data_IF_184154466720
#
_entry.id   IF_184154466720
#
_cell.length_a   1.000
_cell.length_b   1.000
_cell.length_c   1.000
_cell.angle_alpha   90.00
_cell.angle_beta   90.00
_cell.angle_gamma   90.00
#
_symmetry.space_group_name_H-M   'P 1'
#
loop_
_entity.id
_entity.type
_entity.pdbx_description
1 polymer ?
#
# COMPACT_ATOMS: atom_id res chain seq x y z
N UNK A 1 -46.72 -39.80 33.83
CA UNK A 1 -45.34 -40.45 32.94
C UNK A 1 -45.15 -39.80 31.75
N UNK A 2 -44.21 -38.77 31.98
CA UNK A 2 -43.07 -38.99 31.17
C UNK A 2 -43.10 -38.27 30.07
N UNK A 3 -42.14 -37.09 29.32
CA UNK A 3 -41.86 -36.59 28.45
C UNK A 3 -41.39 -35.46 28.15
N UNK A 4 -41.98 -34.27 28.94
CA UNK A 4 -41.50 -32.95 28.88
C UNK A 4 -40.13 -32.40 30.14
N UNK A 5 -39.41 -33.42 30.50
CA UNK A 5 -38.37 -33.11 31.24
C UNK A 5 -37.20 -33.24 30.81
N UNK A 6 -37.08 -33.98 30.08
CA UNK A 6 -35.65 -34.49 28.97
C UNK A 6 -35.41 -32.98 28.01
N UNK A 7 -36.19 -32.40 27.64
CA UNK A 7 -35.93 -31.01 26.18
C UNK A 7 -35.38 -29.90 27.05
N UNK A 8 -35.38 -29.68 28.56
CA UNK A 8 -35.28 -28.12 29.36
C UNK A 8 -33.49 -28.48 29.46
N UNK A 9 -33.30 -29.39 30.11
CA UNK A 9 -31.73 -29.97 30.53
C UNK A 9 -30.90 -30.15 29.70
N UNK A 10 -31.45 -30.37 28.35
CA UNK A 10 -30.51 -30.65 27.11
C UNK A 10 -30.00 -29.40 26.42
N UNK A 11 -31.48 -28.37 26.68
CA UNK A 11 -31.00 -27.16 26.12
C UNK A 11 -30.06 -26.44 26.74
N UNK A 12 -30.68 -26.00 28.49
CA UNK A 12 -29.58 -25.46 29.31
C UNK A 12 -28.09 -26.09 29.18
N UNK A 13 -28.05 -27.47 28.63
CA UNK A 13 -26.47 -28.64 28.92
C UNK A 13 -25.73 -27.29 27.29
N UNK A 14 -26.93 -27.20 26.36
CA UNK A 14 -25.95 -26.73 25.04
C UNK A 14 -25.88 -25.09 25.61
N UNK A 15 -26.45 -23.96 25.84
CA UNK A 15 -26.38 -23.03 25.89
C UNK A 15 -25.29 -22.42 26.72
N UNK A 16 -25.32 -23.81 27.75
CA UNK A 16 -23.73 -23.45 28.99
C UNK A 16 -22.45 -23.78 28.01
N UNK A 17 -22.61 -24.98 27.44
CA UNK A 17 -21.77 -25.39 26.22
C UNK A 17 -21.21 -24.36 25.42
N UNK A 18 -22.13 -23.54 24.62
CA UNK A 18 -21.82 -22.10 23.68
C UNK A 18 -21.44 -21.20 24.42
N UNK A 19 -21.68 -21.21 25.89
CA UNK A 19 -21.11 -19.45 26.59
C UNK A 19 -19.86 -19.45 26.91
N UNK A 20 -19.45 -21.27 26.85
CA UNK A 20 -18.12 -21.71 27.48
C UNK A 20 -16.99 -21.78 25.87
N UNK A 21 -17.85 -22.06 24.74
CA UNK A 21 -17.10 -22.20 23.51
C UNK A 21 -16.90 -20.60 23.42
N UNK A 22 -17.83 -19.81 23.56
CA UNK A 22 -17.84 -18.49 23.52
C UNK A 22 -16.88 -17.64 24.08
N UNK A 23 -16.66 -18.12 25.57
CA UNK A 23 -15.87 -17.13 26.07
C UNK A 23 -14.44 -17.41 26.15
N UNK A 24 -14.06 -19.13 26.20
CA UNK A 24 -12.69 -19.11 24.96
C UNK A 24 -12.05 -18.65 23.63
N UNK A 25 -13.33 -18.56 22.58
CA UNK A 25 -13.14 -17.73 21.71
C UNK A 25 -12.57 -16.53 21.86
N UNK A 26 -13.44 -15.67 22.89
CA UNK A 26 -12.81 -14.30 23.52
C UNK A 26 -11.44 -14.32 23.89
N UNK A 27 -11.07 -15.14 24.86
CA UNK A 27 -9.99 -15.03 25.46
C UNK A 27 -8.61 -15.33 24.55
N UNK A 28 -9.15 -16.02 24.09
CA UNK A 28 -8.03 -17.16 22.44
C UNK A 28 -7.94 -15.11 21.60
N UNK A 29 -9.21 -14.54 21.53
CA UNK A 29 -8.50 -13.42 20.67
C UNK A 29 -8.50 -12.38 21.44
N UNK A 30 -8.47 -12.35 22.34
CA UNK A 30 -7.78 -11.08 23.36
C UNK A 30 -6.41 -11.23 23.19
N UNK A 31 -5.71 -12.63 23.48
CA UNK A 31 -4.50 -13.17 23.68
C UNK A 31 -4.16 -13.17 21.86
N UNK A 32 -4.81 -13.00 21.17
CA UNK A 32 -4.14 -13.31 19.57
C UNK A 32 -3.94 -11.81 19.14
N UNK A 33 -4.92 -11.13 19.32
CA UNK A 33 -4.49 -9.60 19.07
C UNK A 33 -3.55 -8.83 20.18
N UNK A 34 -3.25 -9.12 20.83
CA UNK A 34 -1.82 -8.65 21.90
C UNK A 34 -0.21 -9.46 21.24
N UNK A 35 -0.61 -10.61 20.70
CA UNK A 35 0.57 -10.99 19.74
C UNK A 35 0.49 -10.35 18.22
N UNK A 36 -0.28 -10.40 17.92
CA UNK A 36 -0.03 -9.61 16.19
C UNK A 36 -0.45 -8.00 16.60
N UNK A 37 0.61 -7.74 16.60
CA UNK A 37 1.09 -6.03 16.48
C UNK A 37 0.67 -5.80 15.11
N UNK A 38 -0.67 -5.68 14.58
CA UNK A 38 -1.13 -4.90 13.41
C UNK A 38 -0.88 -3.55 12.84
N UNK A 39 0.05 -3.72 12.17
CA UNK A 39 0.84 -2.12 12.04
C UNK A 39 -0.55 -1.61 10.25
N UNK A 40 -1.62 -2.55 10.07
CA UNK A 40 -2.47 -1.65 8.98
C UNK A 40 -3.62 -1.08 9.62
N UNK A 41 -4.10 -0.22 8.80
CA UNK A 41 -5.67 0.41 9.78
C UNK A 41 -6.34 -0.61 9.45
N UNK A 42 -6.26 -1.08 8.12
CA UNK A 42 -7.82 -1.63 7.86
C UNK A 42 -7.84 -3.47 8.28
N UNK A 43 -6.58 -3.84 8.65
CA UNK A 43 -6.93 -4.88 9.32
C UNK A 43 -7.17 -5.25 10.61
N UNK A 44 -6.98 -3.34 11.41
CA UNK A 44 -7.29 -3.37 12.44
C UNK A 44 -9.16 -3.02 12.48
N UNK A 45 -9.21 -2.69 11.83
CA UNK A 45 -10.69 -2.29 11.28
C UNK A 45 -11.64 -3.79 11.79
N UNK A 46 -11.13 -4.81 10.67
CA UNK A 46 -11.51 -6.07 9.75
C UNK A 46 -11.50 -7.27 11.76
N UNK A 47 -10.47 -7.13 12.09
CA UNK A 47 -10.57 -7.71 13.64
C UNK A 47 -11.29 -6.85 14.49
N UNK A 48 -11.72 -5.50 14.17
CA UNK A 48 -12.52 -4.86 15.36
C UNK A 48 -14.12 -5.48 15.18
N UNK A 49 -14.26 -5.73 14.20
CA UNK A 49 -15.67 -5.93 13.86
C UNK A 49 -15.94 -7.74 13.96
N UNK A 50 -15.08 -8.65 13.81
CA UNK A 50 -14.88 -9.72 14.46
C UNK A 50 -15.26 -9.82 16.27
N UNK A 51 -14.23 -9.36 16.67
CA UNK A 51 -14.51 -9.27 18.03
C UNK A 51 -15.65 -8.63 18.41
N UNK A 52 -16.06 -7.48 17.85
CA UNK A 52 -17.68 -7.57 18.62
C UNK A 52 -18.85 -8.13 17.81
N UNK A 53 -18.74 -8.93 16.69
CA UNK A 53 -19.52 -9.99 16.61
C UNK A 53 -19.34 -10.86 17.71
N UNK A 54 -18.38 -11.70 17.94
CA UNK A 54 -17.79 -12.64 18.81
C UNK A 54 -18.85 -11.92 20.59
N UNK A 55 -18.13 -10.93 20.43
CA UNK A 55 -18.47 -10.65 21.74
C UNK A 55 -20.33 -10.46 21.98
N UNK A 56 -20.84 -9.97 20.68
CA UNK A 56 -22.28 -9.76 20.65
C UNK A 56 -22.94 -11.56 21.27
N UNK A 57 -22.66 -12.35 20.71
CA UNK A 57 -22.90 -13.65 20.73
C UNK A 57 -23.07 -13.64 21.68
N UNK A 58 -21.58 -13.68 23.13
CA UNK A 58 -21.45 -14.19 24.75
C UNK A 58 -22.65 -13.34 25.13
N UNK A 59 -22.93 -11.90 24.64
CA UNK A 59 -23.58 -11.25 25.48
C UNK A 59 -25.52 -12.12 25.31
N UNK A 60 -25.67 -12.05 23.98
CA UNK A 60 -26.96 -12.31 23.74
C UNK A 60 -27.09 -14.10 24.49
N UNK A 61 -26.01 -15.23 24.58
CA UNK A 61 -26.13 -16.22 25.30
C UNK A 61 -26.20 -16.36 26.56
N UNK A 62 -25.64 -15.51 26.93
CA UNK A 62 -25.75 -15.33 28.44
C UNK A 62 -26.78 -14.46 29.18
N UNK A 63 -27.72 -13.69 28.16
CA UNK A 63 -28.75 -13.18 28.49
C UNK A 63 -29.92 -14.05 28.12
N UNK A 64 -29.72 -14.94 27.00
CA UNK A 64 -31.09 -15.96 26.82
C UNK A 64 -30.41 -16.98 28.00
N UNK A 65 -29.51 -17.10 28.55
CA UNK A 65 -29.75 -17.98 29.39
C UNK A 65 -29.86 -17.67 30.85
N UNK A 66 -29.98 -16.38 31.54
CA UNK A 66 -30.19 -15.59 32.17
C UNK A 66 -31.76 -16.00 31.96
N UNK A 67 -32.47 -15.47 31.25
CA UNK A 67 -33.99 -15.40 30.60
C UNK A 67 -34.60 -16.74 30.73
N UNK A 68 -33.86 -17.63 30.77
CA UNK A 68 -34.16 -19.16 30.92
C UNK A 68 -34.31 -19.63 32.28
N UNK A 69 -33.05 -19.57 33.41
CA UNK A 69 -32.85 -19.38 34.64
C UNK A 69 -33.82 -18.45 35.69
N UNK A 70 -33.79 -17.13 35.05
CA UNK A 70 -35.05 -16.67 35.49
C UNK A 70 -36.60 -16.55 35.55
N UNK A 71 -36.87 -17.17 34.24
CA UNK A 71 -38.40 -17.53 34.07
C UNK A 71 -38.72 -18.88 34.07
N UNK A 72 -38.02 -19.69 34.86
CA UNK A 72 -38.35 -21.11 35.10
C UNK A 72 -38.68 -20.78 36.63
N UNK A 73 -39.93 -20.00 36.89
CA UNK A 73 -40.89 -20.09 38.27
C UNK A 73 -41.64 -19.16 38.54
N UNK A 74 -40.97 -18.29 38.18
CA UNK A 74 -41.79 -16.58 37.85
C UNK A 74 -42.13 -15.81 37.39
N UNK A 75 -43.37 -14.93 37.63
CA UNK A 75 -43.54 -13.95 36.07
C UNK A 75 -42.81 -12.26 37.00
N UNK A 76 -42.05 -12.09 35.91
CA UNK A 76 -41.03 -10.63 35.73
C UNK A 76 -42.07 -9.91 35.77
N UNK A 77 -42.32 -8.69 36.63
CA UNK A 77 -42.70 -7.65 36.95
C UNK A 77 -41.45 -6.63 36.29
N UNK A 78 -41.64 -5.94 34.78
CA UNK A 78 -40.64 -5.52 34.69
C UNK A 78 -41.51 -3.70 34.46
N UNK A 79 -40.24 -3.28 35.11
CA UNK A 79 -40.45 -1.46 35.21
C UNK A 79 -41.94 -1.02 36.12
N UNK A 80 -41.98 -1.63 37.38
CA UNK A 80 -42.82 -1.02 38.27
C UNK A 80 -44.89 -0.46 37.56
N UNK A 81 -44.73 -1.54 36.44
CA UNK A 81 -46.01 -1.40 35.38
C UNK A 81 -46.82 -2.88 35.99
N UNK A 82 -47.81 -3.11 35.74
CA UNK A 82 -49.05 -4.09 35.94
C UNK A 82 -49.11 -4.56 34.82
N UNK A 83 -48.04 -4.73 33.83
CA UNK A 83 -47.64 -5.62 32.69
C UNK A 83 -47.51 -7.32 32.94
N UNK A 84 -47.95 -8.16 33.40
CA UNK A 84 -47.14 -9.87 33.40
C UNK A 84 -47.17 -9.97 31.95
N UNK A 85 -45.49 -9.62 31.54
CA UNK A 85 -45.23 -10.45 30.27
C UNK A 85 -45.09 -11.88 30.68
N UNK A 86 -45.94 -12.73 29.92
CA UNK A 86 -45.34 -14.13 30.08
C UNK A 86 -44.24 -14.68 28.91
N UNK A 87 -42.86 -14.91 29.14
CA UNK A 87 -41.79 -15.20 28.67
C UNK A 87 -42.21 -16.80 28.12
N UNK A 88 -42.72 -16.99 27.14
CA UNK A 88 -43.07 -17.94 26.12
C UNK A 88 -41.66 -18.41 25.31
N UNK A 89 -41.42 -19.84 25.52
CA UNK A 89 -40.74 -20.56 24.92
C UNK A 89 -40.15 -20.31 23.16
N UNK A 90 -41.59 -20.11 23.23
CA UNK A 90 -41.48 -19.86 21.42
C UNK A 90 -40.60 -18.36 20.96
N UNK A 91 -40.42 -17.40 22.46
CA UNK A 91 -40.51 -15.99 21.88
C UNK A 91 -38.78 -16.46 22.49
N UNK A 92 -38.19 -17.02 23.39
CA UNK A 92 -36.76 -17.41 23.59
C UNK A 92 -36.08 -17.72 22.27
N UNK A 93 -36.61 -18.64 21.74
CA UNK A 93 -36.22 -19.37 20.59
C UNK A 93 -35.86 -17.83 19.38
N UNK A 94 -37.06 -17.50 19.14
CA UNK A 94 -37.09 -16.57 18.08
C UNK A 94 -35.74 -15.35 18.31
N UNK A 95 -35.51 -14.96 20.06
CA UNK A 95 -34.41 -14.53 20.60
C UNK A 95 -33.19 -15.07 19.33
N UNK A 96 -32.67 -16.53 19.92
CA UNK A 96 -31.69 -17.20 19.69
C UNK A 96 -31.59 -17.46 17.46
N UNK A 97 -32.33 -17.39 17.64
CA UNK A 97 -32.70 -17.62 15.59
C UNK A 97 -31.67 -16.21 15.25
N UNK A 98 -32.50 -14.88 15.68
CA UNK A 98 -32.12 -13.46 15.20
C UNK A 98 -30.68 -13.20 15.60
N UNK A 99 -30.08 -14.12 16.81
CA UNK A 99 -29.17 -13.49 17.17
C UNK A 99 -27.78 -14.20 16.76
N UNK A 100 -28.60 -15.93 16.11
CA UNK A 100 -27.29 -16.57 15.19
C UNK A 100 -27.56 -15.67 13.93
N UNK A 101 -28.59 -15.07 13.34
CA UNK A 101 -28.82 -14.58 12.14
C UNK A 101 -27.46 -13.10 11.71
N UNK A 102 -27.73 -12.41 12.97
CA UNK A 102 -27.08 -11.35 13.09
C UNK A 102 -25.42 -11.57 13.17
N UNK A 103 -25.30 -12.76 14.01
CA UNK A 103 -23.47 -13.79 14.27
C UNK A 103 -23.06 -13.86 12.77
N UNK A 104 -24.01 -14.83 11.83
CA UNK A 104 -23.47 -14.86 10.61
C UNK A 104 -23.17 -14.13 9.52
N UNK A 105 -24.14 -12.75 9.59
CA UNK A 105 -23.88 -11.52 8.87
C UNK A 105 -22.55 -10.95 9.64
N UNK A 106 -22.47 -10.53 10.62
CA UNK A 106 -20.94 -9.97 11.40
C UNK A 106 -19.95 -10.58 10.90
N UNK A 107 -19.79 -12.32 11.09
CA UNK A 107 -18.65 -12.75 10.66
C UNK A 107 -18.54 -12.83 9.02
N UNK A 108 -19.79 -12.75 8.14
CA UNK A 108 -19.56 -12.74 6.65
C UNK A 108 -18.72 -11.29 6.52
N UNK A 109 -19.29 -10.28 7.08
CA UNK A 109 -18.81 -9.04 7.14
C UNK A 109 -17.13 -8.70 7.09
N UNK A 110 -17.25 -9.52 8.64
CA UNK A 110 -15.54 -9.51 8.94
C UNK A 110 -14.58 -10.12 8.69
N UNK A 111 -15.09 -11.32 7.49
CA UNK A 111 -14.19 -12.12 6.28
C UNK A 111 -14.00 -11.37 5.07
N UNK A 112 -15.29 -10.75 5.31
CA UNK A 112 -15.14 -9.65 3.56
C UNK A 112 -14.21 -8.45 4.24
N UNK A 113 -14.03 -8.13 5.26
CA UNK A 113 -13.10 -7.32 4.94
C UNK A 113 -11.56 -7.34 5.22
N UNK A 114 -11.47 -8.84 5.99
CA UNK A 114 -10.08 -9.38 5.95
C UNK A 114 -9.74 -10.07 4.49
N UNK A 115 -10.67 -10.77 3.52
CA UNK A 115 -10.04 -11.49 2.72
C UNK A 115 -10.46 -10.83 1.11
N UNK A 116 -11.58 -9.74 1.53
CA UNK A 116 -11.72 -9.05 0.14
C UNK A 116 -10.74 -8.64 -0.78
N UNK A 117 -10.31 -8.91 -1.77
CA UNK A 117 -9.12 -8.34 -2.49
C UNK A 117 -9.50 -7.36 -2.50
N UNK A 118 -8.45 -6.04 -2.44
CA UNK A 118 -8.69 -4.74 -2.47
C UNK A 118 -9.09 -4.70 -3.60
N UNK A 119 -10.20 -4.82 -4.12
CA UNK A 119 -11.49 -3.86 -5.11
C UNK A 119 -11.11 -2.58 -4.73
N UNK A 120 -10.08 -2.18 -5.45
CA UNK A 120 -10.09 -0.37 -5.44
C UNK A 120 -8.86 0.19 -4.69
N UNK A 121 -8.15 0.01 -3.98
CA UNK A 121 -7.13 0.65 -3.74
C UNK A 121 -5.49 -0.06 -4.35
N UNK A 122 -4.78 0.29 -5.46
CA UNK A 122 -5.46 1.58 -6.53
C UNK A 122 -5.56 2.79 -5.70
N UNK A 123 -4.85 3.03 -4.67
CA UNK A 123 -4.79 4.66 -3.83
C UNK A 123 -3.30 4.04 -3.59
N UNK A 124 -2.54 4.01 -4.07
CA UNK A 124 -1.09 4.43 -4.11
C UNK A 124 -1.67 5.60 -3.77
N UNK A 125 -1.53 6.10 -2.58
CA UNK A 125 -1.76 7.35 -2.11
C UNK A 125 -1.59 8.64 -3.58
N UNK A 126 -2.40 9.05 -3.93
CA UNK A 126 -2.45 9.66 -5.15
C UNK A 126 -1.95 11.26 -4.63
N UNK A 127 -0.56 11.21 -4.42
CA UNK A 127 0.26 12.18 -4.58
C UNK A 127 -0.72 12.26 -6.07
N UNK A 128 -1.68 13.54 -5.73
CA UNK A 128 -2.06 14.34 -7.15
C UNK A 128 -0.97 14.91 -7.77
N UNK A 129 -0.48 14.27 -8.88
CA UNK A 129 0.55 15.25 -9.78
C UNK A 129 0.46 16.45 -9.82
N UNK A 130 -0.21 17.38 -8.75
CA UNK A 130 0.12 18.50 -8.81
C UNK A 130 1.01 19.38 -9.16
N UNK A 131 1.35 18.93 -10.94
CA UNK A 131 1.97 19.68 -11.57
C UNK A 131 1.34 21.25 -11.23
N UNK A 132 2.10 21.47 -10.65
CA UNK A 132 1.62 23.23 -10.33
C UNK A 132 2.10 23.94 -11.49
N UNK A 133 1.28 24.48 -12.29
CA UNK A 133 1.23 25.52 -13.31
C UNK A 133 1.66 26.55 -12.46
N UNK A 134 2.96 26.76 -13.41
CA UNK A 134 3.36 28.07 -12.59
C UNK A 134 4.60 28.15 -11.33
N UNK A 135 4.37 26.97 -10.72
CA UNK A 135 5.53 26.69 -9.72
C UNK A 135 7.05 26.53 -9.31
N UNK A 136 7.48 27.48 -9.77
CA UNK A 136 9.14 27.91 -9.95
C UNK A 136 9.75 26.97 -8.32
N UNK A 137 10.57 25.58 -8.27
CA UNK A 137 10.84 25.97 -7.07
C UNK A 137 11.81 26.61 -6.26
N UNK A 138 11.68 26.61 -4.75
CA UNK A 138 12.07 27.70 -4.12
C UNK A 138 13.79 28.02 -4.30
N UNK A 139 14.23 27.00 -4.86
CA UNK A 139 15.20 27.09 -5.45
C UNK A 139 15.76 27.06 -6.69
N UNK A 140 15.70 28.10 -7.30
CA UNK A 140 15.72 28.23 -9.16
C UNK A 140 17.46 28.75 -8.80
N UNK A 141 18.02 27.79 -9.61
CA UNK A 141 19.78 28.06 -9.90
C UNK A 141 19.93 28.97 -10.71
N UNK A 142 20.25 30.17 -10.18
CA UNK A 142 20.78 31.73 -10.79
C UNK A 142 22.00 31.61 -11.55
N UNK A 143 22.59 30.01 -12.18
CA UNK A 143 23.66 29.57 -12.88
C UNK A 143 22.71 29.37 -14.33
N UNK A 144 23.19 29.69 -15.60
CA UNK A 144 22.59 28.98 -16.62
C UNK A 144 22.43 27.32 -16.28
N UNK A 145 21.42 26.83 -17.47
CA UNK A 145 21.68 25.72 -17.43
C UNK A 145 22.54 24.90 -17.71
N UNK A 146 23.08 23.76 -17.09
CA UNK A 146 24.72 23.11 -17.03
C UNK A 146 24.50 22.19 -18.40
N UNK A 147 23.42 21.80 -18.36
CA UNK A 147 23.04 20.07 -19.54
C UNK A 147 21.76 20.25 -20.29
N UNK A 148 22.32 20.71 -21.90
CA UNK A 148 21.51 21.29 -22.94
C UNK A 148 21.12 19.56 -23.48
N UNK A 149 19.86 18.76 -22.91
CA UNK A 149 19.20 17.74 -23.49
C UNK A 149 18.21 17.94 -24.09
N UNK A 150 18.30 17.32 -25.32
CA UNK A 150 16.82 17.41 -26.36
C UNK A 150 15.65 16.83 -26.02
N UNK A 151 14.61 17.21 -26.31
CA UNK A 151 13.00 16.98 -26.19
C UNK A 151 13.05 15.51 -26.61
N UNK A 152 12.09 14.62 -26.67
CA UNK A 152 11.78 13.82 -27.15
C UNK A 152 12.83 12.54 -27.28
N UNK A 153 13.90 12.71 -26.58
CA UNK A 153 15.20 11.39 -26.53
C UNK A 153 14.94 11.34 -24.86
N UNK A 154 15.67 9.78 -24.97
CA UNK A 154 16.65 8.64 -23.91
C UNK A 154 17.66 8.71 -23.48
N UNK A 155 18.66 8.90 -22.51
CA UNK A 155 19.85 9.01 -22.06
C UNK A 155 19.96 8.19 -21.03
N UNK A 156 20.77 7.35 -21.71
CA UNK A 156 21.52 6.01 -20.99
C UNK A 156 23.26 6.97 -19.90
N UNK A 157 22.64 7.55 -18.87
CA UNK A 157 23.97 7.61 -18.00
C UNK A 157 24.46 6.68 -17.37
N UNK A 158 25.95 7.03 -17.31
CA UNK A 158 26.95 5.97 -16.71
C UNK A 158 26.78 6.76 -15.53
N UNK A 159 27.17 5.79 -14.17
CA UNK A 159 27.62 5.66 -13.22
C UNK A 159 29.02 5.34 -12.98
N UNK A 160 30.02 6.15 -13.19
CA UNK A 160 31.16 5.08 -12.70
C UNK A 160 31.52 4.95 -11.50
N UNK A 161 31.43 3.91 -10.76
CA UNK A 161 32.42 3.73 -9.60
C UNK A 161 33.51 4.94 -9.05
N UNK A 162 34.12 5.43 -7.95
CA UNK A 162 35.31 6.33 -8.54
C UNK A 162 36.27 4.69 -8.20
N UNK A 163 37.40 5.31 -9.16
CA UNK A 163 38.32 4.02 -9.33
C UNK A 163 39.05 3.64 -7.91
N UNK A 164 39.39 2.56 -7.62
CA UNK A 164 39.91 2.25 -6.24
C UNK A 164 41.42 2.22 -6.58
N UNK A 165 41.77 3.40 -5.94
CA UNK A 165 43.31 3.44 -5.89
C UNK A 165 43.55 5.24 -6.01
N UNK A 166 43.10 5.99 -5.89
CA UNK A 166 43.22 7.28 -5.53
C UNK A 166 42.63 7.80 -3.91
N UNK A 167 44.31 7.54 -3.43
CA UNK A 167 44.83 7.73 -2.07
C UNK A 167 43.54 9.14 -1.62
N UNK A 168 42.96 9.35 -1.09
CA UNK A 168 42.27 10.15 -0.65
C UNK A 168 40.84 10.24 -1.19
N UNK A 169 39.76 9.43 -1.24
CA UNK A 169 38.92 9.89 -0.92
C UNK A 169 37.68 8.33 -0.12
N UNK A 170 37.03 9.33 0.86
CA UNK A 170 36.47 8.14 2.44
C UNK A 170 34.93 7.89 1.05
N UNK A 171 34.72 7.20 0.65
CA UNK A 171 33.41 6.32 0.21
C UNK A 171 32.58 7.23 1.60
N UNK A 172 31.82 8.34 1.47
CA UNK A 172 31.06 8.78 1.78
C UNK A 172 29.61 7.88 0.90
N UNK A 173 28.59 7.25 1.63
CA UNK A 173 27.37 6.84 0.38
C UNK A 173 26.56 8.26 0.06
N UNK A 174 27.36 9.39 -0.14
CA UNK A 174 26.89 10.40 0.08
C UNK A 174 27.11 11.28 -1.57
N UNK A 175 27.74 10.81 -1.93
CA UNK A 175 28.14 11.43 -3.85
C UNK A 175 27.08 10.92 -4.74
N UNK A 176 27.01 12.37 -5.48
CA UNK A 176 25.85 12.02 -5.96
C UNK A 176 25.72 11.08 -7.66
N UNK A 177 24.68 10.60 -7.67
CA UNK A 177 24.54 10.00 -8.84
C UNK A 177 24.41 11.20 -10.34
N UNK A 178 25.34 11.10 -10.94
CA UNK A 178 25.38 11.99 -12.39
C UNK A 178 24.04 12.84 -12.64
N UNK A 179 23.33 11.30 -12.86
CA UNK A 179 22.19 11.04 -13.35
C UNK A 179 20.92 12.21 -12.76
N UNK A 180 21.08 11.75 -11.25
CA UNK A 180 20.38 13.09 -10.58
C UNK A 180 20.39 13.84 -10.49
N UNK A 181 22.31 14.50 -10.54
CA UNK A 181 22.51 16.20 -10.58
C UNK A 181 21.73 16.93 -11.87
N UNK A 182 22.22 15.97 -13.25
CA UNK A 182 21.08 16.62 -14.77
C UNK A 182 19.70 16.61 -13.83
N UNK A 183 18.82 15.97 -13.27
CA UNK A 183 17.99 15.62 -12.78
C UNK A 183 17.34 17.02 -12.44
N UNK A 184 18.26 17.32 -11.49
CA UNK A 184 17.97 18.80 -9.99
C UNK A 184 18.23 19.57 -10.91
N UNK A 185 19.26 19.64 -11.75
CA UNK A 185 19.36 21.17 -12.93
C UNK A 185 18.23 21.14 -13.80
N UNK A 186 17.57 20.70 -14.50
CA UNK A 186 16.85 20.48 -15.29
C UNK A 186 14.92 21.31 -14.31
N UNK A 187 14.79 20.36 -13.03
CA UNK A 187 13.55 20.46 -12.32
C UNK A 187 14.07 22.21 -11.91
N UNK A 188 15.22 22.23 -11.20
CA UNK A 188 15.68 23.76 -10.62
C UNK A 188 15.53 24.82 -11.38
N UNK A 189 15.52 24.49 -13.23
CA UNK A 189 15.37 25.62 -13.97
C UNK A 189 13.86 25.63 -14.68
N UNK A 190 13.01 24.72 -13.83
CA UNK A 190 11.47 24.96 -14.26
C UNK A 190 10.74 23.63 -15.39
N UNK A 191 11.67 22.89 -15.44
CA UNK A 191 11.12 21.76 -16.40
C UNK A 191 10.63 20.80 -15.14
N UNK A 192 9.49 20.68 -15.93
CA UNK A 192 8.65 19.40 -14.79
C UNK A 192 9.48 18.54 -15.00
N UNK A 193 9.49 18.03 -13.60
CA UNK A 193 10.08 16.52 -12.95
C UNK A 193 9.19 15.26 -12.70
N UNK A 194 9.56 14.59 -12.78
CA UNK A 194 9.31 12.79 -12.35
C UNK A 194 10.55 11.84 -12.00
N UNK A 195 10.48 11.91 -10.43
CA UNK A 195 11.42 10.86 -10.18
C UNK A 195 10.76 9.22 -10.07
N UNK A 196 11.27 8.48 -10.37
CA UNK A 196 10.90 6.92 -10.04
C UNK A 196 12.79 6.21 -9.20
N UNK A 197 12.67 5.93 -7.87
CA UNK A 197 13.97 6.28 -8.05
C UNK A 197 14.41 5.08 -6.83
N UNK A 198 15.00 4.44 -6.34
CA UNK A 198 15.10 3.92 -5.02
C UNK A 198 15.79 4.04 -3.93
N UNK A 199 15.92 5.41 -4.11
CA UNK A 199 16.14 6.47 -2.84
C UNK A 199 15.53 6.58 -2.08
N UNK A 200 15.36 7.00 -0.97
CA UNK A 200 14.22 7.40 0.13
C UNK A 200 13.69 8.94 -0.35
N UNK A 201 12.33 8.95 -1.10
CA UNK A 201 12.32 10.63 -1.78
C UNK A 201 12.51 11.49 -0.59
N UNK A 202 11.93 11.54 0.54
CA UNK A 202 11.83 12.11 1.79
C UNK A 202 13.81 12.63 1.88
N UNK A 203 15.16 12.01 1.36
CA UNK A 203 16.27 12.41 1.56
C UNK A 203 16.59 13.24 0.47
N UNK A 204 15.92 12.57 -1.14
CA UNK A 204 16.40 13.35 -2.12
C UNK A 204 15.48 14.58 -1.60
N UNK A 205 14.49 14.96 -1.60
CA UNK A 205 13.81 16.01 -0.86
C UNK A 205 14.34 17.48 -0.07
N UNK A 206 14.97 16.83 0.69
CA UNK A 206 15.87 17.51 1.94
C UNK A 206 17.01 18.19 1.61
N UNK A 207 17.98 17.17 0.71
CA UNK A 207 19.18 17.31 -0.04
C UNK A 207 19.18 18.23 -1.06
N UNK A 208 18.24 18.70 -1.86
CA UNK A 208 18.03 19.28 -3.28
C UNK A 208 17.33 20.24 -3.28
N UNK A 209 16.47 20.30 -2.32
CA UNK A 209 14.95 21.36 -2.04
C UNK A 209 13.84 21.07 -2.82
N UNK A 210 13.44 20.00 -3.21
CA UNK A 210 12.94 19.19 -4.60
C UNK A 210 11.32 19.37 -3.86
N UNK A 211 10.86 20.22 -3.27
CA UNK A 211 9.31 20.13 -2.74
C UNK A 211 8.33 19.71 -3.34
N UNK A 212 8.36 20.53 -4.71
CA UNK A 212 6.51 20.16 -5.54
C UNK A 212 6.95 18.86 -6.73
N UNK A 213 8.04 18.78 -6.95
CA UNK A 213 9.01 17.55 -8.10
C UNK A 213 7.92 16.10 -7.05
N UNK A 214 7.01 14.93 -7.86
CA UNK A 214 6.40 14.12 -8.17
C UNK A 214 7.75 12.89 -7.97
N UNK A 215 7.92 12.19 -6.97
CA UNK A 215 8.73 11.03 -6.41
C UNK A 215 8.35 9.84 -5.96
N UNK A 216 8.25 8.80 -6.91
CA UNK A 216 7.90 7.17 -6.37
C UNK A 216 8.98 6.90 -6.44
N UNK A 217 9.05 5.91 -4.73
CA UNK A 217 9.93 5.05 -4.46
C UNK A 217 10.06 3.55 -5.07
N UNK A 218 10.95 2.66 -5.34
CA UNK A 218 10.90 1.31 -6.65
C UNK A 218 11.14 0.47 -4.87
N UNK A 219 10.30 0.24 -4.06
CA UNK A 219 10.27 -0.66 -2.94
C UNK A 219 9.11 -1.92 -3.05
N UNK A 220 9.43 -2.51 -2.27
CA UNK A 220 8.36 -3.82 -2.10
C UNK A 220 8.08 -3.40 -0.48
N UNK A 221 8.83 -2.79 0.12
CA UNK A 221 7.89 -2.34 1.50
C UNK A 221 6.99 -1.02 0.89
N UNK A 222 5.63 -1.03 1.44
CA UNK A 222 5.16 -0.41 1.77
C UNK A 222 5.43 0.72 2.27
N UNK A 223 4.64 2.16 2.06
CA UNK A 223 5.12 3.04 2.98
C UNK A 223 3.84 3.82 2.95
N UNK A 224 3.28 4.74 3.87
CA UNK A 224 1.92 5.49 4.31
C UNK A 224 2.22 6.94 3.87
N UNK A 225 3.91 7.39 3.74
CA UNK A 225 4.01 8.68 3.73
C UNK A 225 4.73 8.79 2.40
N UNK A 226 4.84 7.88 1.72
CA UNK A 226 5.40 8.42 0.58
C UNK A 226 4.73 7.08 -0.41
N UNK A 227 5.07 7.65 -1.89
CA UNK A 227 4.66 6.85 -2.86
C UNK A 227 5.01 5.91 -3.51
N UNK A 228 5.09 4.92 -3.31
CA UNK A 228 5.47 3.74 -3.42
C UNK A 228 5.32 2.95 -4.54
N UNK A 229 6.42 2.28 -5.55
CA UNK A 229 6.08 1.37 -6.33
C UNK A 229 6.36 0.08 -6.20
N UNK A 230 5.55 -0.96 -6.51
CA UNK A 230 6.70 -2.50 -6.60
C UNK A 230 7.40 -2.63 -7.55
N UNK A 231 8.50 -2.93 -7.78
CA UNK A 231 9.56 -2.85 -8.44
C UNK A 231 9.07 -4.06 -9.49
N UNK A 232 8.24 -5.32 -9.37
CA UNK A 232 7.75 -6.00 -9.98
C UNK A 232 6.74 -5.43 -11.01
N UNK A 233 6.07 -4.52 -10.38
CA UNK A 233 4.92 -4.02 -11.64
C UNK A 233 5.38 -2.84 -12.24
N UNK A 234 6.07 -3.11 -13.47
CA UNK A 234 6.27 -2.51 -14.59
C UNK A 234 4.94 -1.85 -15.10
N UNK A 235 3.55 -2.41 -14.88
CA UNK A 235 2.33 -1.76 -15.58
C UNK A 235 2.67 -0.50 -14.62
N UNK A 236 2.67 -0.16 -13.46
CA UNK A 236 2.09 0.70 -12.66
C UNK A 236 3.40 2.16 -12.48
N UNK A 237 4.62 1.39 -13.45
CA UNK A 237 5.72 2.27 -13.35
C UNK A 237 5.37 2.86 -14.54
N UNK A 238 5.19 2.44 -15.68
CA UNK A 238 4.37 2.36 -17.18
C UNK A 238 3.36 3.60 -17.39
N UNK A 239 2.52 3.52 -16.37
CA UNK A 239 1.27 3.90 -15.96
C UNK A 239 1.65 5.20 -15.69
N UNK A 240 2.70 5.35 -14.83
CA UNK A 240 2.59 6.49 -13.67
C UNK A 240 3.88 7.49 -14.71
N UNK A 241 4.12 7.05 -15.61
CA UNK A 241 5.11 8.00 -16.47
C UNK A 241 4.53 8.32 -17.57
N UNK A 242 3.46 7.73 -18.22
CA UNK A 242 2.75 7.93 -18.95
C UNK A 242 1.52 8.91 -18.24
N UNK A 243 0.97 8.58 -17.16
CA UNK A 243 0.42 10.00 -16.67
C UNK A 243 0.90 11.14 -16.85
N UNK A 244 2.31 11.30 -15.77
CA UNK A 244 3.12 12.67 -15.75
C UNK A 244 3.27 13.08 -17.40
N UNK A 245 3.82 12.23 -18.62
CA UNK A 245 4.17 12.69 -19.78
C UNK A 245 2.88 13.66 -20.34
N UNK A 246 1.31 13.15 -20.17
CA UNK A 246 0.62 13.65 -20.71
C UNK A 246 -0.30 14.75 -20.35
N UNK A 247 0.55 15.23 -18.75
CA UNK A 247 -0.03 16.87 -18.29
C UNK A 247 0.69 17.72 -18.99
N UNK A 248 2.52 17.29 -19.19
CA UNK A 248 3.65 18.50 -18.84
C UNK A 248 3.80 18.80 -20.51
N UNK A 249 2.58 18.30 -21.63
CA UNK A 249 2.99 19.19 -22.97
C UNK A 249 4.54 19.34 -23.89
N UNK A 250 5.08 18.29 -23.42
CA UNK A 250 6.62 17.80 -23.70
C UNK A 250 7.79 18.75 -23.28
N UNK A 251 7.73 19.52 -22.46
CA UNK A 251 8.53 20.25 -21.80
C UNK A 251 8.82 19.72 -20.61
N UNK A 252 8.93 18.18 -20.26
CA UNK A 252 9.34 17.26 -19.01
C UNK A 252 10.44 16.63 -19.20
N UNK A 253 11.12 16.51 -17.64
CA UNK A 253 12.32 15.05 -17.72
C UNK A 253 11.78 13.73 -16.32
N UNK A 254 12.02 12.69 -16.95
CA UNK A 254 11.65 11.74 -16.14
C UNK A 254 13.03 10.99 -15.42
N UNK A 255 13.41 10.48 -14.40
CA UNK A 255 14.44 9.82 -13.89
C UNK A 255 14.34 8.62 -13.73
N UNK A 256 14.26 7.74 -13.98
CA UNK A 256 14.17 6.22 -13.93
C UNK A 256 15.17 5.54 -12.91
N UNK A 257 15.66 5.78 -11.97
CA UNK A 257 16.77 5.03 -11.50
C UNK A 257 16.33 3.81 -10.71
N UNK A 258 16.95 2.88 -10.96
CA UNK A 258 17.45 1.34 -10.52
C UNK A 258 16.68 0.28 -11.29
N UNK A 259 17.14 0.71 -12.63
CA UNK A 259 16.87 -0.46 -13.73
C UNK A 259 17.61 -2.23 -13.21
N UNK A 260 18.46 -2.18 -12.72
CA UNK A 260 19.46 -3.09 -12.12
C UNK A 260 18.21 -3.36 -11.52
N UNK A 261 17.33 -3.01 -10.55
CA UNK A 261 16.67 -3.95 -9.56
C UNK A 261 15.51 -4.01 -10.67
N UNK A 262 14.83 -3.43 -11.52
CA UNK A 262 14.25 -4.00 -12.35
C UNK A 262 14.49 -4.94 -12.54
N UNK A 263 15.28 -5.49 -13.25
CA UNK A 263 15.65 -6.45 -14.05
C UNK A 263 16.38 -7.57 -13.02
N UNK A 264 16.51 -7.67 -11.82
CA UNK A 264 16.34 -8.44 -10.75
C UNK A 264 15.05 -9.16 -10.33
N UNK A 265 14.04 -8.18 -10.53
CA UNK A 265 13.12 -8.88 -10.03
C UNK A 265 11.89 -9.35 -11.54
N UNK A 266 11.95 -8.61 -12.49
CA UNK A 266 11.35 -9.04 -13.64
C UNK A 266 11.85 -9.96 -14.80
N UNK A 267 13.70 -9.91 -15.02
CA UNK A 267 14.26 -9.98 -15.92
C UNK A 267 14.61 -9.21 -16.83
N UNK A 268 15.56 -9.65 -17.98
CA UNK A 268 16.45 -8.82 -18.70
C UNK A 268 15.51 -7.93 -19.62
N UNK A 269 14.81 -9.28 -20.52
CA UNK A 269 14.01 -9.11 -21.73
C UNK A 269 12.52 -8.30 -21.43
N UNK A 270 12.29 -8.92 -20.31
CA UNK A 270 10.98 -7.84 -20.33
C UNK A 270 11.46 -6.56 -19.88
N UNK A 271 12.22 -6.16 -19.06
CA UNK A 271 12.73 -4.92 -18.65
C UNK A 271 13.36 -4.36 -19.98
N UNK A 272 13.81 -4.79 -20.88
CA UNK A 272 13.94 -3.97 -22.20
C UNK A 272 13.17 -4.03 -23.36
N UNK A 273 12.15 -4.63 -22.77
CA UNK A 273 10.61 -3.99 -23.59
C UNK A 273 9.80 -3.03 -22.67
N UNK A 274 9.91 -2.93 -21.80
CA UNK A 274 9.49 -2.38 -20.99
C UNK A 274 10.19 -0.46 -21.14
N UNK A 275 11.40 -1.00 -21.03
CA UNK A 275 12.01 0.31 -21.24
C UNK A 275 11.96 0.64 -22.70
N UNK A 276 11.80 0.22 -24.27
CA UNK A 276 11.30 0.52 -25.15
C UNK A 276 9.87 1.00 -25.68
N UNK A 277 9.13 0.17 -24.75
CA UNK A 277 7.98 1.15 -24.93
C UNK A 277 7.65 2.76 -23.75
N UNK A 278 8.58 2.90 -22.44
CA UNK A 278 8.53 3.83 -22.33
C UNK A 278 9.47 4.85 -23.29
N UNK A 279 10.49 4.19 -23.66
CA UNK A 279 11.05 5.28 -25.00
C UNK A 279 10.46 5.92 -25.50
N UNK A 280 9.10 4.95 -26.53
CA UNK A 280 7.93 5.59 -27.76
C UNK A 280 7.51 6.21 -26.77
N UNK A 281 7.18 6.25 -25.41
CA UNK A 281 6.08 7.42 -24.91
C UNK A 281 6.82 8.37 -25.22
N UNK A 282 8.00 8.53 -24.55
CA UNK A 282 9.05 9.90 -24.37
C UNK A 282 9.44 10.77 -25.33
N UNK A 283 9.37 9.97 -26.88
CA UNK A 283 9.16 10.47 -28.03
C UNK A 283 8.13 10.66 -28.41
N UNK A 284 6.87 10.08 -28.62
CA UNK A 284 5.46 10.55 -28.21
C UNK A 284 4.86 11.91 -27.73
N UNK A 285 5.45 12.57 -26.81
CA UNK A 285 5.20 13.18 -25.89
C UNK A 285 6.10 14.42 -25.78
N UNK A 286 7.32 13.84 -26.16
CA UNK A 286 8.35 15.06 -26.00
C UNK A 286 9.18 14.97 -24.73
N UNK A 287 8.90 13.91 -24.11
CA UNK A 287 9.89 14.14 -22.52
C UNK A 287 11.11 13.71 -22.84
N UNK A 288 12.00 13.94 -21.65
CA UNK A 288 13.32 13.49 -21.53
C UNK A 288 13.38 12.41 -20.74
N UNK A 289 14.28 11.29 -21.14
CA UNK A 289 14.48 9.94 -19.90
C UNK A 289 16.12 9.83 -19.92
N UNK A 290 16.13 10.06 -18.37
CA UNK A 290 17.48 9.65 -17.67
C UNK A 290 17.25 8.40 -17.20
N UNK A 291 18.23 7.24 -17.32
CA UNK A 291 18.41 6.26 -16.88
C UNK A 291 19.75 6.05 -16.24
N UNK A 292 20.20 6.59 -14.83
CA UNK A 292 21.36 5.80 -14.38
C UNK A 292 21.39 4.68 -14.53
N UNK A 293 23.04 4.11 -14.96
CA UNK A 293 23.25 3.15 -15.06
C UNK A 293 24.80 2.46 -14.93
N UNK A 294 24.84 1.22 -13.86
CA UNK A 294 26.21 0.62 -14.14
C UNK A 294 26.30 -0.14 -14.83
N UNK A 295 27.58 0.31 -15.49
CA UNK A 295 27.79 -0.77 -16.81
C UNK A 295 28.41 -1.62 -16.88
N UNK A 296 28.78 -2.06 -14.98
CA UNK A 296 29.31 -3.45 -14.35
C UNK A 296 28.25 -4.13 -14.45
N UNK A 297 26.75 -3.74 -14.34
CA UNK A 297 26.12 -4.81 -13.14
C UNK A 297 25.14 -5.68 -14.53
N UNK A 298 25.56 -6.03 -16.01
CA UNK A 298 25.20 -5.85 -17.29
C UNK A 298 26.08 -6.77 -17.48
N UNK A 299 25.78 -7.41 -18.35
CA UNK A 299 26.57 -8.38 -19.21
C UNK A 299 26.86 -7.23 -20.56
N UNK A 300 27.93 -8.00 -21.08
CA UNK A 300 28.21 -6.72 -22.34
C UNK A 300 27.57 -6.89 -23.22
N UNK A 301 26.69 -8.46 -23.77
CA UNK A 301 25.33 -8.10 -24.49
C UNK A 301 24.47 -7.08 -24.40
N UNK A 302 24.05 -7.30 -23.07
CA UNK A 302 22.78 -6.50 -22.37
C UNK A 302 22.97 -5.37 -22.22
N UNK A 303 24.31 -4.79 -22.10
CA UNK A 303 24.22 -3.28 -22.01
C UNK A 303 24.59 -3.00 -23.39
N UNK A 304 25.01 -3.77 -24.47
CA UNK A 304 24.87 -2.97 -25.90
C UNK A 304 23.74 -3.12 -26.16
N UNK A 305 22.90 -4.18 -25.56
CA UNK A 305 21.41 -3.76 -26.03
C UNK A 305 20.47 -2.43 -25.80
N UNK A 306 20.55 -2.37 -24.44
CA UNK A 306 20.25 -1.15 -23.69
C UNK A 306 20.90 0.31 -24.37
N UNK A 307 22.14 0.33 -24.86
CA UNK A 307 23.08 1.54 -25.79
C UNK A 307 22.52 1.95 -27.05
N UNK A 308 21.73 0.10 -27.36
CA UNK A 308 21.02 0.56 -29.06
C UNK A 308 19.78 1.33 -29.03
N UNK A 309 19.09 1.50 -28.15
CA UNK A 309 17.42 2.23 -27.69
C UNK A 309 17.75 3.35 -27.26
N UNK A 310 19.35 3.64 -26.75
CA UNK A 310 19.35 5.30 -25.83
C UNK A 310 20.37 5.71 -26.65
N UNK A 311 20.40 7.42 -26.54
CA UNK A 311 21.53 7.65 -26.86
C UNK A 311 22.17 7.91 -25.73
N UNK A 312 23.75 7.51 -25.77
CA UNK A 312 24.62 6.94 -24.18
C UNK A 312 25.06 8.78 -24.55
N UNK A 313 25.09 9.53 -22.92
CA UNK A 313 25.21 10.64 -22.64
C UNK A 313 26.37 10.22 -21.15
N UNK A 314 27.91 10.59 -22.06
CA UNK A 314 28.70 10.69 -20.86
C UNK A 314 29.03 12.47 -20.07
N UNK A 315 28.94 12.21 -18.95
CA UNK A 315 28.57 13.19 -18.34
C UNK A 315 29.80 13.45 -17.57
N UNK A 316 31.03 15.02 -18.16
CA UNK A 316 32.16 14.98 -18.19
C UNK A 316 32.18 15.99 -17.06
#
# INVERSE_FOLDING_TARGET
MDGVEGGFDFSLLLNFGAILISLAAVIFWVKLYRRIYVKELKEARGWLWIFAAVFTILVLNISGAFLAIAGSGETIKLLGGDKIVKLDYRSLETYSTLGRAIVAVALMAGFYFLYAPSRGQGKSMRIRMSIVEGGKEEHVSSIALKYDLKTGASYLIREEKPVKGTLEYSMTEDEPHNSLLVFVDLVTHGVPGLGITRFHPKKIREKYGLRRTPFFWLSKIRSHDEAVIDPSDLVEVSHTVREFLSKTEGQSVVLLDGVEYLVVQNGFETVLKFIESVDEMIEEFGGRLLIPIDSEAFSKEQYHMLCREMSEVKIM
#
